data_IF_612371193139
#
_entry.id   IF_612371193139
#
_cell.length_a   1.000
_cell.length_b   1.000
_cell.length_c   1.000
_cell.angle_alpha   90.00
_cell.angle_beta   90.00
_cell.angle_gamma   90.00
#
_symmetry.space_group_name_H-M   'P 1'
#
loop_
_entity.id
_entity.type
_entity.pdbx_description
1 polymer ?
#
# COMPACT_ATOMS: atom_id res chain seq x y z
N UNK A 1 8.28 -27.34 -19.09
CA UNK A 1 9.16 -26.44 -19.37
C UNK A 1 8.72 -25.35 -17.94
N UNK A 2 9.45 -24.89 -17.00
CA UNK A 2 9.32 -23.75 -16.27
C UNK A 2 8.94 -22.57 -17.37
N UNK A 3 7.76 -22.25 -17.02
CA UNK A 3 7.05 -20.99 -17.90
C UNK A 3 7.60 -19.85 -16.99
N UNK A 4 8.61 -19.14 -18.07
CA UNK A 4 9.16 -18.04 -17.33
C UNK A 4 8.43 -16.99 -17.45
N UNK A 5 7.37 -16.46 -16.71
CA UNK A 5 6.47 -15.55 -16.80
C UNK A 5 6.84 -13.90 -16.11
N UNK A 6 8.31 -13.78 -16.01
CA UNK A 6 8.74 -12.70 -15.89
C UNK A 6 8.42 -11.33 -17.24
N UNK A 7 7.77 -10.62 -16.12
CA UNK A 7 7.89 -9.25 -16.93
C UNK A 7 8.31 -8.15 -16.84
N UNK A 8 9.70 -7.78 -17.67
CA UNK A 8 10.72 -7.11 -17.66
C UNK A 8 9.85 -5.78 -17.34
N UNK A 9 10.70 -4.88 -16.45
CA UNK A 9 10.77 -3.53 -16.52
C UNK A 9 11.21 -2.15 -17.27
N UNK A 10 10.59 -1.26 -18.04
CA UNK A 10 11.03 -0.36 -18.69
C UNK A 10 12.43 -0.16 -18.26
N UNK A 11 12.86 0.30 -16.21
CA UNK A 11 13.91 0.42 -15.93
C UNK A 11 14.66 -0.47 -15.59
N UNK A 12 16.24 -0.36 -15.72
CA UNK A 12 16.95 -1.57 -16.47
C UNK A 12 17.13 -2.58 -14.73
N UNK A 13 17.48 -1.68 -13.66
CA UNK A 13 17.33 -1.68 -12.26
C UNK A 13 16.28 -2.41 -11.35
N UNK A 14 14.76 -2.72 -12.06
CA UNK A 14 13.86 -2.98 -11.62
C UNK A 14 13.93 -4.33 -11.99
N UNK A 15 13.39 -5.61 -11.05
CA UNK A 15 13.45 -6.85 -10.99
C UNK A 15 12.14 -7.29 -12.09
N UNK A 16 11.15 -6.42 -12.18
CA UNK A 16 9.74 -6.77 -12.56
C UNK A 16 9.29 -7.14 -11.77
N UNK A 17 8.21 -8.37 -12.53
CA UNK A 17 7.03 -8.80 -11.61
C UNK A 17 8.05 -10.76 -11.95
N UNK A 18 8.12 -11.20 -10.44
CA UNK A 18 8.75 -12.50 -10.62
C UNK A 18 8.33 -13.25 -9.25
N UNK A 19 7.83 -14.48 -9.33
CA UNK A 19 7.60 -15.40 -8.12
C UNK A 19 8.46 -16.36 -8.36
N UNK A 20 8.82 -16.37 -6.61
CA UNK A 20 9.43 -17.50 -6.68
C UNK A 20 8.93 -18.69 -5.70
N UNK A 21 8.44 -19.68 -6.41
CA UNK A 21 7.90 -20.86 -5.88
C UNK A 21 9.10 -21.60 -4.87
N UNK A 22 9.96 -21.43 -4.98
CA UNK A 22 10.73 -22.00 -3.93
C UNK A 22 10.53 -21.61 -2.12
N UNK A 23 10.34 -20.28 -2.45
CA UNK A 23 10.04 -19.40 -1.36
C UNK A 23 8.40 -19.19 -1.31
N UNK A 24 7.62 -19.07 -1.95
CA UNK A 24 6.31 -18.49 -1.89
C UNK A 24 6.26 -17.34 -2.22
N UNK A 25 7.03 -16.32 -2.89
CA UNK A 25 7.42 -15.34 -2.17
C UNK A 25 7.15 -14.35 -4.00
N UNK A 26 5.76 -12.91 -3.94
CA UNK A 26 5.71 -12.36 -5.49
C UNK A 26 6.35 -11.29 -5.10
N UNK A 27 7.46 -11.21 -5.85
CA UNK A 27 8.44 -9.67 -5.86
C UNK A 27 7.11 -8.84 -7.07
N UNK A 28 7.49 -8.00 -6.72
CA UNK A 28 6.49 -6.56 -7.27
C UNK A 28 7.27 -5.70 -7.61
N UNK A 29 8.25 -5.03 -8.88
CA UNK A 29 8.96 -3.70 -9.03
C UNK A 29 9.20 -3.48 -10.11
N UNK A 30 8.06 -2.88 -10.63
CA UNK A 30 8.14 -2.53 -12.54
C UNK A 30 7.78 -1.37 -12.95
N UNK A 31 7.85 -0.86 -13.43
CA UNK A 31 7.99 0.34 -14.40
C UNK A 31 7.52 -0.10 -15.35
N UNK A 32 6.15 0.38 -16.20
CA UNK A 32 6.18 -0.01 -17.82
C UNK A 32 4.73 1.64 -18.22
N UNK A 33 4.80 0.81 -19.41
CA UNK A 33 3.36 2.21 -20.34
C UNK A 33 1.91 0.92 -19.98
N UNK A 34 1.44 1.55 -19.39
CA UNK A 34 -0.02 0.87 -19.39
C UNK A 34 -1.30 1.42 -19.93
N UNK A 35 -2.06 0.71 -19.61
CA UNK A 35 -3.48 1.17 -20.58
C UNK A 35 -4.21 1.67 -19.58
N UNK A 36 -5.46 2.09 -20.05
CA UNK A 36 -6.74 2.55 -19.37
C UNK A 36 -7.47 1.93 -18.12
N UNK A 37 -7.48 0.37 -18.67
CA UNK A 37 -7.84 -0.68 -17.53
C UNK A 37 -6.58 -1.02 -16.71
N UNK A 38 -5.66 -0.56 -16.82
CA UNK A 38 -4.65 -1.01 -15.41
C UNK A 38 -4.89 -1.07 -14.23
N UNK A 39 -5.60 0.03 -13.97
CA UNK A 39 -5.67 0.40 -12.38
C UNK A 39 -6.78 -0.51 -11.94
N UNK A 40 -8.25 -0.89 -12.96
CA UNK A 40 -9.21 -1.88 -12.69
C UNK A 40 -8.10 -3.29 -12.93
N UNK A 41 -7.62 -3.60 -13.28
CA UNK A 41 -6.53 -5.05 -13.15
C UNK A 41 -5.95 -4.65 -12.42
N UNK A 42 -5.30 -3.85 -11.91
CA UNK A 42 -4.39 -3.92 -10.64
C UNK A 42 -5.46 -4.50 -9.30
N UNK A 43 -6.27 -3.53 -9.15
CA UNK A 43 -7.11 -4.36 -7.79
C UNK A 43 -7.88 -5.20 -8.07
N UNK A 44 -8.18 -5.48 -8.75
CA UNK A 44 -8.93 -7.19 -9.02
C UNK A 44 -7.82 -7.98 -8.91
N UNK A 45 -6.60 -8.07 -9.24
CA UNK A 45 -5.51 -8.41 -8.73
C UNK A 45 -5.10 -8.73 -7.44
N UNK A 46 -5.09 -7.52 -6.68
CA UNK A 46 -4.83 -7.55 -5.48
C UNK A 46 -6.01 -7.80 -4.29
N UNK A 47 -7.30 -7.77 -4.83
CA UNK A 47 -8.60 -8.37 -4.18
C UNK A 47 -8.24 -10.11 -3.98
N UNK A 48 -7.57 -10.78 -5.38
CA UNK A 48 -7.59 -11.47 -5.58
C UNK A 48 -6.63 -12.72 -5.38
N UNK A 49 -5.44 -11.91 -5.01
CA UNK A 49 -4.31 -12.20 -3.64
C UNK A 49 -4.19 -12.13 -2.29
N UNK A 50 -4.66 -11.13 -2.18
CA UNK A 50 -5.25 -10.82 -0.68
C UNK A 50 -4.92 -12.07 0.48
N UNK A 51 -5.90 -12.94 0.02
CA UNK A 51 -6.50 -14.12 0.94
C UNK A 51 -4.86 -15.06 1.03
N UNK A 52 -4.34 -14.80 -0.16
CA UNK A 52 -2.85 -15.84 -0.09
C UNK A 52 -1.89 -15.41 0.62
N UNK A 53 -1.69 -14.20 1.00
CA UNK A 53 -0.78 -13.19 1.67
C UNK A 53 -0.72 -13.06 2.81
N UNK A 54 0.31 -13.74 3.81
CA UNK A 54 0.84 -14.15 4.99
C UNK A 54 0.14 -13.20 6.25
N UNK A 55 0.70 -11.81 5.61
CA UNK A 55 0.37 -10.79 6.49
C UNK A 55 -0.23 -9.43 5.78
N UNK A 56 -0.90 -8.57 5.88
CA UNK A 56 -0.95 -7.40 4.89
C UNK A 56 0.28 -6.44 4.43
N UNK A 57 0.25 -6.13 3.24
CA UNK A 57 1.83 -5.60 3.07
C UNK A 57 1.31 -4.11 2.03
N UNK A 58 1.94 -3.24 2.00
CA UNK A 58 1.71 -1.81 1.06
C UNK A 58 2.67 -2.02 -0.36
N UNK A 59 1.38 -1.14 -0.93
CA UNK A 59 1.82 -1.59 -2.38
C UNK A 59 2.02 -0.36 -3.53
N UNK A 60 2.69 0.59 -3.33
CA UNK A 60 3.08 1.91 -3.38
C UNK A 60 3.04 1.69 -5.23
N UNK A 61 2.25 2.62 -5.56
CA UNK A 61 1.97 2.74 -7.14
C UNK A 61 1.88 4.32 -7.41
N UNK A 62 3.04 4.89 -8.41
CA UNK A 62 3.61 6.37 -9.26
C UNK A 62 2.44 5.95 -10.60
N UNK A 63 1.85 6.89 -10.57
CA UNK A 63 1.49 6.71 -12.16
C UNK A 63 1.72 8.23 -12.85
N UNK A 64 2.58 8.39 -13.67
CA UNK A 64 3.24 9.32 -14.86
C UNK A 64 2.37 9.51 -15.78
N UNK A 65 2.09 10.97 -15.67
CA UNK A 65 0.71 11.46 -16.73
C UNK A 65 1.64 12.03 -18.06
N UNK A 66 1.32 12.30 -19.26
CA UNK A 66 2.28 13.18 -20.29
C UNK A 66 2.08 14.55 -20.04
N UNK A 67 1.26 14.87 -19.23
CA UNK A 67 1.42 16.58 -18.56
C UNK A 67 2.48 16.52 -17.81
N UNK A 68 3.17 15.77 -17.34
CA UNK A 68 3.98 15.33 -16.29
C UNK A 68 3.91 15.73 -15.04
N UNK A 69 2.42 15.66 -14.72
CA UNK A 69 1.57 15.18 -13.60
C UNK A 69 2.26 13.94 -12.88
N UNK A 70 2.44 13.94 -11.47
CA UNK A 70 2.66 12.58 -10.90
C UNK A 70 1.47 12.56 -9.80
N UNK A 71 0.98 11.13 -9.75
CA UNK A 71 -0.10 10.96 -8.84
C UNK A 71 0.50 9.17 -7.93
N UNK A 72 0.71 9.64 -6.62
CA UNK A 72 1.04 8.60 -6.43
C UNK A 72 -0.16 8.20 -5.11
N UNK A 73 -0.40 6.54 -5.06
CA UNK A 73 -1.58 5.51 -4.61
C UNK A 73 -0.70 4.79 -3.68
N UNK A 74 -1.44 4.62 -1.85
CA UNK A 74 -0.99 3.44 -1.29
C UNK A 74 -1.83 2.35 -1.33
N UNK A 75 -1.67 1.62 -1.62
CA UNK A 75 -2.68 0.08 -1.24
C UNK A 75 -1.88 -0.67 -0.83
N UNK A 76 -2.92 -1.36 0.41
CA UNK A 76 -2.56 -2.34 0.94
C UNK A 76 -3.72 -3.50 0.90
N UNK A 77 -2.77 -5.05 0.57
CA UNK A 77 -3.26 -6.06 0.33
C UNK A 77 -2.61 -7.15 1.48
N UNK A 78 -3.73 -7.64 1.47
CA UNK A 78 -3.59 -8.54 2.98
C UNK A 78 -4.78 -10.11 3.30
N UNK A 79 -4.22 -10.53 4.05
CA UNK A 79 -5.55 -11.64 4.41
C UNK A 79 -6.97 -11.63 4.64
N UNK A 80 -7.49 -10.38 5.13
CA UNK A 80 -8.31 -10.11 5.67
C UNK A 80 -8.60 -8.56 5.63
N UNK A 81 -9.88 -7.96 6.30
CA UNK A 81 -9.64 -6.85 5.95
C UNK A 81 -8.83 -6.00 8.04
N UNK A 82 -9.00 -6.99 8.79
CA UNK A 82 -8.23 -6.66 9.94
C UNK A 82 -6.61 -6.52 9.90
N UNK A 83 -5.96 -7.33 9.41
CA UNK A 83 -4.75 -7.18 8.54
C UNK A 83 -4.72 -6.08 7.94
N UNK A 84 -5.34 -5.65 6.96
CA UNK A 84 -5.15 -4.56 6.24
C UNK A 84 -5.55 -3.04 6.93
N UNK A 85 -6.27 -3.48 8.02
CA UNK A 85 -6.57 -1.93 8.92
C UNK A 85 -5.13 -2.09 9.78
N UNK A 86 -5.24 -2.80 10.26
CA UNK A 86 -3.68 -3.18 11.41
C UNK A 86 -2.20 -2.24 10.34
N UNK A 87 -2.15 -3.16 9.11
CA UNK A 87 -1.08 -2.49 8.45
C UNK A 87 -0.97 -0.61 8.18
N UNK A 88 -2.33 -0.07 7.65
CA UNK A 88 -2.79 1.25 7.53
C UNK A 88 -2.35 1.53 8.98
N UNK A 89 -2.66 1.36 10.07
CA UNK A 89 -2.47 1.71 11.44
C UNK A 89 -0.52 1.57 11.63
N UNK A 90 -0.18 0.77 11.50
CA UNK A 90 1.41 1.06 11.90
C UNK A 90 2.00 1.77 10.40
N UNK A 91 1.52 1.86 9.13
CA UNK A 91 2.06 2.90 8.20
C UNK A 91 1.77 3.66 8.92
N UNK A 92 0.33 4.54 9.46
CA UNK A 92 0.32 6.02 9.56
C UNK A 92 1.17 5.98 10.98
N UNK A 93 1.52 5.69 12.09
CA UNK A 93 2.27 5.85 13.26
C UNK A 93 3.66 5.92 12.80
N UNK A 94 4.21 5.06 12.26
CA UNK A 94 5.76 5.27 11.19
C UNK A 94 5.70 6.58 10.25
N UNK A 95 4.70 7.09 9.63
CA UNK A 95 4.95 8.22 8.69
C UNK A 95 5.02 9.57 9.92
N UNK A 96 3.38 9.71 10.84
CA UNK A 96 3.36 10.29 11.85
C UNK A 96 4.70 10.65 12.74
N UNK A 97 5.21 9.44 12.97
CA UNK A 97 6.50 9.30 14.14
C UNK A 97 7.70 10.22 13.33
N UNK A 98 8.04 9.66 12.15
CA UNK A 98 8.83 10.26 11.32
C UNK A 98 8.98 11.92 10.96
N UNK A 99 7.36 12.57 10.64
CA UNK A 99 7.15 13.91 10.75
C UNK A 99 7.99 14.50 11.60
N UNK A 100 7.81 14.13 13.07
CA UNK A 100 7.36 14.34 14.58
C UNK A 100 8.60 14.91 14.76
N UNK A 101 10.05 13.23 14.71
CA UNK A 101 11.09 13.73 15.31
C UNK A 101 11.98 14.32 15.16
N UNK A 102 12.11 15.43 13.98
CA UNK A 102 12.37 16.40 13.59
C UNK A 102 12.55 17.42 14.46
N UNK A 103 11.30 17.67 15.76
CA UNK A 103 10.78 18.86 16.49
C UNK A 103 10.75 18.55 17.71
N UNK A 104 10.22 17.23 18.22
CA UNK A 104 9.62 16.74 19.17
C UNK A 104 10.20 15.75 19.67
N UNK A 105 10.43 15.78 21.19
CA UNK A 105 10.88 14.64 21.93
C UNK A 105 10.27 13.53 21.96
N UNK A 106 10.83 12.09 22.20
CA UNK A 106 10.04 10.77 22.30
C UNK A 106 8.67 10.72 23.20
N UNK A 107 8.75 11.67 24.36
CA UNK A 107 7.32 11.69 25.16
C UNK A 107 6.16 12.00 24.70
N UNK A 108 6.56 13.33 23.56
CA UNK A 108 5.67 14.38 23.13
C UNK A 108 5.20 13.26 21.71
N UNK A 109 5.78 12.61 21.32
CA UNK A 109 5.32 11.89 19.80
C UNK A 109 4.76 11.02 20.39
N UNK A 110 4.66 9.93 21.70
CA UNK A 110 4.04 8.98 22.27
C UNK A 110 2.86 9.38 22.84
N UNK A 111 3.04 10.67 22.94
CA UNK A 111 1.04 10.77 23.32
C UNK A 111 0.80 11.01 22.15
N UNK A 112 1.04 11.67 20.97
CA UNK A 112 0.22 11.82 19.75
C UNK A 112 0.25 10.86 19.13
N UNK A 113 0.80 9.66 19.08
CA UNK A 113 0.73 8.26 18.41
C UNK A 113 -0.24 7.88 19.36
N UNK A 114 -0.87 7.80 20.74
CA UNK A 114 -1.60 7.33 21.24
C UNK A 114 -3.16 7.95 21.01
N UNK A 115 -3.09 8.95 20.54
CA UNK A 115 -4.31 9.83 20.05
C UNK A 115 -4.77 8.99 18.45
N UNK A 116 -3.25 8.80 17.45
CA UNK A 116 -3.87 8.40 16.50
C UNK A 116 -3.98 6.81 16.55
N UNK A 117 -4.06 5.95 17.43
CA UNK A 117 -4.12 4.59 17.31
C UNK A 117 -5.77 4.36 18.21
N UNK A 118 -6.15 5.62 18.83
CA UNK A 118 -7.52 5.37 19.46
C UNK A 118 -8.25 5.77 18.40
N UNK A 119 -8.07 6.52 17.56
CA UNK A 119 -8.76 7.29 16.51
C UNK A 119 -9.16 5.33 14.94
N UNK A 120 -8.03 5.10 14.77
CA UNK A 120 -8.14 3.47 14.81
C UNK A 120 -8.68 2.47 15.01
N UNK A 121 -8.73 2.63 16.34
CA UNK A 121 -10.25 1.81 17.24
C UNK A 121 -11.16 2.38 17.31
N UNK A 122 -11.48 3.37 16.85
CA UNK A 122 -12.73 4.31 16.45
C UNK A 122 -13.36 3.86 15.58
N UNK A 123 -12.59 3.91 14.53
CA UNK A 123 -12.62 3.49 13.01
C UNK A 123 -13.30 2.18 12.90
N UNK A 124 -12.04 1.28 13.52
CA UNK A 124 -12.25 0.18 13.53
C UNK A 124 -13.80 -0.26 13.69
N UNK A 125 -14.38 0.16 14.82
CA UNK A 125 -15.51 -0.04 15.49
C UNK A 125 -16.62 0.09 14.88
N UNK A 126 -16.37 1.42 14.27
CA UNK A 126 -17.83 2.18 13.36
C UNK A 126 -17.43 1.08 12.18
N UNK A 127 -16.95 1.00 11.52
CA UNK A 127 -16.91 0.05 10.08
C UNK A 127 -17.65 -1.21 10.71
N UNK A 128 -17.05 -2.12 11.94
CA UNK A 128 -17.67 -3.47 12.33
C UNK A 128 -19.28 -3.21 12.33
N UNK A 129 -19.50 -1.70 12.77
CA UNK A 129 -21.06 -1.72 12.80
C UNK A 129 -22.09 -1.11 11.77
N UNK A 130 -21.73 -1.33 10.68
CA UNK A 130 -22.10 -1.11 9.35
C UNK A 130 -22.51 -2.46 8.61
N UNK A 131 -23.78 -2.62 8.19
CA UNK A 131 -23.93 -3.51 7.54
C UNK A 131 -23.35 -3.97 6.25
N UNK A 132 -22.99 -5.16 6.43
CA UNK A 132 -21.64 -5.61 5.49
C UNK A 132 -21.46 -5.41 4.35
N UNK A 133 -20.91 -4.23 4.31
CA UNK A 133 -19.99 -4.18 2.68
C UNK A 133 -19.46 -5.10 2.92
N UNK A 134 -18.86 -5.93 0.91
CA UNK A 134 -17.79 -7.10 1.38
C UNK A 134 -16.52 -6.57 2.17
N UNK A 135 -16.16 -7.47 2.79
CA UNK A 135 -14.68 -7.01 3.67
C UNK A 135 -14.01 -7.49 2.69
N UNK A 136 -13.25 -5.86 2.53
CA UNK A 136 -12.08 -6.22 1.21
C UNK A 136 -10.91 -6.35 1.66
N UNK A 137 -10.19 -7.34 0.64
CA UNK A 137 -8.93 -7.80 0.85
C UNK A 137 -8.08 -6.38 0.81
N UNK A 138 -8.14 -5.04 0.47
CA UNK A 138 -7.89 -4.39 -0.57
C UNK A 138 -8.28 -2.95 -0.16
N UNK A 139 -7.80 -2.06 0.16
CA UNK A 139 -8.13 -0.67 0.28
C UNK A 139 -7.04 0.76 0.02
N UNK A 140 -7.61 1.59 -1.14
CA UNK A 140 -6.91 2.36 -1.69
C UNK A 140 -7.03 3.99 -0.78
N UNK A 141 -5.63 4.29 -0.40
CA UNK A 141 -5.32 5.70 0.08
C UNK A 141 -4.39 6.07 -1.05
N UNK A 142 -5.13 7.63 -1.39
CA UNK A 142 -4.52 8.53 -2.04
C UNK A 142 -3.43 9.35 -0.96
N UNK A 143 -2.00 9.20 -0.80
CA UNK A 143 -1.71 9.75 -0.42
C UNK A 143 -1.44 11.35 -1.15
N UNK A 144 -1.65 12.41 -0.50
CA UNK A 144 -1.43 13.67 -0.60
C UNK A 144 -0.18 14.31 -1.50
N UNK A 145 -0.14 14.64 -2.30
CA UNK A 145 0.78 14.78 -3.27
C UNK A 145 1.79 15.66 -2.62
N UNK A 146 2.94 14.42 -2.14
CA UNK A 146 4.51 15.09 -1.11
C UNK A 146 4.61 16.25 -2.49
N UNK A 147 4.61 17.36 -2.09
CA UNK A 147 5.13 18.82 -2.68
C UNK A 147 6.74 18.61 -2.38
N UNK A 148 7.64 18.15 -2.86
CA UNK A 148 8.94 17.85 -2.41
C UNK A 148 9.61 17.45 -4.14
N UNK A 149 9.76 17.95 -5.47
CA UNK A 149 10.60 18.10 -5.72
C UNK A 149 11.42 19.53 -5.99
N UNK A 150 11.76 19.74 -4.98
CA UNK A 150 12.84 21.68 -4.80
C UNK A 150 13.86 20.80 -5.39
N UNK A 151 13.96 21.12 -6.98
CA UNK A 151 14.82 21.40 -7.59
C UNK A 151 15.22 22.85 -7.91
#
# INVERSE_FOLDING_TARGET
MPMSWKTRSLEPEEPGIEYDEANRMLYLCWTGEIGRSFQKVLESSLEALGPYAEEAVEVDVTFYQDSGEQENQLLFVGPNAQSVHEAQRRCMLEDVSAMLERQFGKESIDEVLAVVNDLFDRDWRDKASQPKKAERAFETYTRTPNRKNLH
#
